data_IF_038428171886
#
_entry.id   IF_038428171886
#
_cell.length_a   1.000
_cell.length_b   1.000
_cell.length_c   1.000
_cell.angle_alpha   90.00
_cell.angle_beta   90.00
_cell.angle_gamma   90.00
#
_symmetry.space_group_name_H-M   'P 1'
#
loop_
_entity.id
_entity.type
_entity.pdbx_description
1 polymer ?
#
# COMPACT_ATOMS: atom_id res chain seq x y z
N UNK A 1 -17.07 31.09 -6.23
CA UNK A 1 -16.43 30.68 -6.86
C UNK A 1 -15.70 29.12 -6.51
N UNK A 2 -16.45 28.21 -6.74
CA UNK A 2 -15.96 26.82 -6.13
C UNK A 2 -15.15 26.29 -7.59
N UNK A 3 -13.87 25.80 -6.60
CA UNK A 3 -12.56 24.73 -7.42
C UNK A 3 -12.16 23.12 -6.56
N UNK A 4 -13.95 22.31 -6.13
CA UNK A 4 -13.37 21.52 -6.05
C UNK A 4 -12.65 20.50 -6.82
N UNK A 5 -11.98 20.63 -7.66
CA UNK A 5 -10.69 19.99 -8.53
C UNK A 5 -9.78 18.72 -8.52
N UNK A 6 -9.52 18.78 -6.94
CA UNK A 6 -8.47 17.53 -6.75
C UNK A 6 -9.03 16.05 -5.89
N UNK A 7 -10.44 15.70 -5.70
CA UNK A 7 -10.78 14.58 -5.76
C UNK A 7 -11.24 13.43 -6.22
N UNK A 8 -11.42 13.77 -7.06
CA UNK A 8 -12.45 13.36 -8.02
C UNK A 8 -11.91 12.42 -9.26
N UNK A 9 -10.54 12.31 -8.83
CA UNK A 9 -9.47 10.94 -9.89
C UNK A 9 -9.19 10.07 -9.32
N UNK A 10 -10.05 9.59 -8.37
CA UNK A 10 -9.49 7.98 -7.56
C UNK A 10 -10.62 7.03 -8.23
N UNK A 11 -11.56 7.17 -8.93
CA UNK A 11 -13.04 6.36 -9.24
C UNK A 11 -12.42 5.67 -10.57
N UNK A 12 -12.50 6.28 -11.72
CA UNK A 12 -12.58 6.17 -13.32
C UNK A 12 -11.27 4.78 -13.23
N UNK A 13 -10.47 4.73 -12.62
CA UNK A 13 -9.37 4.13 -13.04
C UNK A 13 -9.91 2.12 -12.98
N UNK A 14 -10.64 2.19 -12.16
CA UNK A 14 -11.28 0.44 -12.56
C UNK A 14 -12.42 -0.10 -13.11
N UNK A 15 -12.74 1.14 -13.98
CA UNK A 15 -13.77 0.39 -14.92
C UNK A 15 -13.17 -0.04 -16.20
N UNK A 16 -11.88 -0.46 -16.56
CA UNK A 16 -10.94 -0.72 -17.98
C UNK A 16 -9.92 -1.91 -17.72
N UNK A 17 -10.21 -3.14 -17.65
CA UNK A 17 -10.04 -4.04 -17.82
C UNK A 17 -10.57 -5.79 -17.93
N UNK A 18 -11.58 -5.80 -18.34
CA UNK A 18 -11.84 -7.07 -18.77
C UNK A 18 -11.86 -7.67 -20.12
N UNK A 19 -10.77 -8.38 -19.93
CA UNK A 19 -10.97 -9.71 -21.18
C UNK A 19 -10.12 -10.79 -20.75
N UNK A 20 -10.91 -12.02 -21.06
CA UNK A 20 -10.91 -13.00 -20.98
C UNK A 20 -9.92 -13.98 -22.14
N UNK A 21 -9.28 -14.98 -21.30
CA UNK A 21 -8.72 -15.70 -21.88
C UNK A 21 -8.07 -17.46 -21.55
N UNK A 22 -9.31 -18.44 -22.15
CA UNK A 22 -9.31 -19.76 -21.34
C UNK A 22 -8.68 -20.40 -22.62
N UNK A 23 -7.20 -20.85 -22.39
CA UNK A 23 -6.50 -22.49 -22.29
C UNK A 23 -5.63 -22.42 -21.77
N UNK A 24 -5.62 -23.63 -20.91
CA UNK A 24 -4.68 -24.81 -20.62
C UNK A 24 -4.59 -25.15 -19.34
N UNK A 25 -5.79 -26.13 -18.86
CA UNK A 25 -5.75 -26.79 -17.80
C UNK A 25 -5.73 -28.61 -17.98
N UNK A 26 -4.82 -29.05 -18.45
CA UNK A 26 -4.75 -30.53 -18.33
C UNK A 26 -3.18 -30.91 -17.27
N UNK A 27 -2.57 -30.50 -16.85
CA UNK A 27 -1.38 -31.01 -16.08
C UNK A 27 -1.28 -30.42 -14.14
N UNK A 28 -2.15 -29.90 -14.03
CA UNK A 28 -2.38 -29.57 -12.75
C UNK A 28 -3.27 -30.14 -11.18
N UNK A 29 -3.23 -31.73 -12.11
CA UNK A 29 -3.81 -32.14 -11.01
C UNK A 29 -3.24 -33.06 -9.70
N UNK A 30 -1.92 -32.72 -9.57
CA UNK A 30 -0.71 -33.88 -9.12
C UNK A 30 0.15 -32.94 -8.07
N UNK A 31 -0.12 -31.68 -8.56
CA UNK A 31 0.66 -31.17 -7.45
C UNK A 31 -0.36 -30.54 -6.01
N UNK A 32 0.44 -31.25 -4.99
CA UNK A 32 -0.39 -30.84 -3.39
C UNK A 32 -0.48 -28.98 -3.37
N UNK A 33 -1.77 -29.11 -3.08
CA UNK A 33 -2.40 -27.87 -3.06
C UNK A 33 -1.51 -27.07 -1.78
N UNK A 34 0.17 -26.12 -2.14
CA UNK A 34 0.44 -25.66 -0.91
C UNK A 34 -0.65 -24.62 -0.53
N UNK A 35 -1.21 -24.52 0.45
CA UNK A 35 -1.77 -23.59 1.03
C UNK A 35 -0.64 -22.55 1.51
N UNK A 36 0.06 -22.03 0.90
CA UNK A 36 1.35 -20.77 1.90
C UNK A 36 -0.20 -20.12 2.57
N UNK A 37 -0.25 -20.14 3.84
CA UNK A 37 -0.53 -19.34 5.16
C UNK A 37 0.43 -18.02 4.41
N UNK A 38 -0.47 -17.07 3.79
CA UNK A 38 0.03 -15.79 3.80
C UNK A 38 -0.20 -14.68 5.08
N UNK A 39 1.15 -14.28 6.13
CA UNK A 39 1.09 -13.57 6.91
C UNK A 39 0.29 -12.68 7.15
N UNK A 40 -0.57 -12.28 7.74
CA UNK A 40 -1.80 -11.29 7.52
C UNK A 40 -0.41 -9.98 7.08
N UNK A 41 -0.62 -9.30 6.27
CA UNK A 41 -0.13 -7.96 6.39
C UNK A 41 -0.82 -6.89 6.72
N UNK A 42 -0.19 -5.81 7.30
CA UNK A 42 -0.57 -4.30 7.82
C UNK A 42 -0.08 -3.10 7.17
N UNK A 43 -1.47 -2.30 6.75
CA UNK A 43 -0.67 -1.47 5.67
C UNK A 43 -1.42 -0.10 6.10
N UNK A 44 -0.57 0.54 5.91
CA UNK A 44 -1.20 2.64 6.30
C UNK A 44 -1.06 3.20 5.11
N UNK A 45 -1.56 4.07 5.04
CA UNK A 45 -1.60 5.13 4.17
C UNK A 45 -2.24 6.60 4.91
N UNK A 46 -0.74 7.51 4.58
CA UNK A 46 -1.16 8.88 5.10
C UNK A 46 -0.98 10.14 4.00
N UNK A 47 -1.91 11.08 4.18
CA UNK A 47 -1.82 12.65 3.79
C UNK A 47 -1.13 12.75 4.01
N UNK A 48 0.27 14.12 4.35
CA UNK A 48 0.46 14.92 5.09
C UNK A 48 -0.15 16.70 4.50
N UNK A 49 -0.82 16.93 5.27
CA UNK A 49 -1.59 18.21 5.26
C UNK A 49 -1.04 19.72 4.89
N UNK A 50 0.10 19.48 5.74
CA UNK A 50 0.82 21.01 4.82
C UNK A 50 2.14 21.16 3.57
N UNK A 51 2.81 19.55 3.69
CA UNK A 51 3.54 19.52 2.22
C UNK A 51 2.84 18.89 0.94
N UNK A 52 1.61 18.19 1.30
CA UNK A 52 1.14 17.58 -0.15
C UNK A 52 1.28 16.16 -0.23
N UNK A 53 2.68 15.96 0.59
CA UNK A 53 3.01 14.60 0.43
C UNK A 53 1.93 13.40 1.03
N UNK A 54 2.27 11.91 -0.25
CA UNK A 54 1.81 11.08 0.33
C UNK A 54 2.34 10.09 0.23
N UNK A 55 2.18 8.54 1.15
CA UNK A 55 2.37 7.47 1.34
C UNK A 55 1.67 6.59 1.71
N UNK A 56 1.91 5.44 1.38
CA UNK A 56 1.07 3.95 1.40
C UNK A 56 2.58 2.88 1.46
N UNK A 57 1.99 2.13 3.02
CA UNK A 57 3.11 1.12 2.82
C UNK A 57 2.82 0.23 3.77
N UNK A 58 3.10 -1.34 3.98
CA UNK A 58 3.22 -2.68 4.70
C UNK A 58 4.13 -1.80 5.93
N UNK A 59 3.74 -1.92 7.20
CA UNK A 59 4.67 -1.64 8.03
C UNK A 59 4.90 -3.33 8.93
N UNK A 60 4.02 -3.69 8.30
CA UNK A 60 4.50 -5.57 9.28
C UNK A 60 3.60 -6.70 8.42
N UNK A 61 4.42 -7.56 8.60
CA UNK A 61 3.86 -8.69 7.89
C UNK A 61 3.70 -10.06 9.22
N UNK A 62 2.49 -10.62 9.81
CA UNK A 62 1.92 -11.02 10.97
C UNK A 62 2.34 -10.32 11.97
N UNK A 63 3.66 -10.68 13.18
CA UNK A 63 4.08 -10.44 14.27
C UNK A 63 5.04 -9.56 13.71
N UNK A 64 5.68 -9.80 12.82
CA UNK A 64 6.99 -8.51 12.40
C UNK A 64 6.74 -7.85 12.00
N UNK A 65 7.76 -6.72 12.62
CA UNK A 65 7.58 -4.96 12.31
C UNK A 65 8.70 -5.22 11.06
N UNK A 66 8.44 -4.53 9.79
CA UNK A 66 9.24 -4.34 8.47
C UNK A 66 10.38 -2.94 9.13
N UNK A 67 11.61 -3.22 9.67
CA UNK A 67 12.66 -1.89 9.52
C UNK A 67 12.35 -0.92 8.52
N UNK A 68 12.57 -1.08 7.28
CA UNK A 68 12.74 -0.37 5.92
C UNK A 68 11.64 0.32 5.99
N UNK A 69 9.93 -0.42 6.70
CA UNK A 69 8.72 0.31 6.33
C UNK A 69 8.90 1.36 7.58
N UNK A 70 9.37 0.83 8.73
CA UNK A 70 9.12 2.15 9.69
C UNK A 70 10.03 3.14 9.77
N UNK A 71 11.16 3.08 9.13
CA UNK A 71 11.71 4.22 8.55
C UNK A 71 11.21 4.92 7.78
N UNK A 72 11.00 4.63 6.41
CA UNK A 72 10.17 5.39 5.76
C UNK A 72 8.86 6.01 6.20
N UNK A 73 8.58 5.89 7.36
CA UNK A 73 7.32 6.06 8.03
C UNK A 73 7.55 7.12 8.82
N UNK A 74 8.97 7.08 9.68
CA UNK A 74 9.86 8.03 10.26
C UNK A 74 10.27 9.32 9.62
N UNK A 75 10.77 8.86 8.67
CA UNK A 75 10.89 10.19 7.57
C UNK A 75 9.71 10.76 6.56
N UNK A 76 8.37 10.29 6.97
CA UNK A 76 7.32 10.66 6.50
C UNK A 76 6.61 11.50 7.25
N UNK A 77 6.69 11.14 8.86
CA UNK A 77 6.46 11.78 10.01
C UNK A 77 7.46 12.74 10.45
N UNK A 78 8.39 12.96 9.83
CA UNK A 78 9.32 14.24 10.46
C UNK A 78 8.28 15.66 10.28
N UNK A 79 8.91 16.28 11.52
CA UNK A 79 8.53 17.43 11.39
C UNK A 79 8.38 18.85 9.96
N UNK A 80 8.00 18.97 9.70
CA UNK A 80 7.50 19.91 8.63
C UNK A 80 8.54 21.14 8.24
N UNK A 81 8.39 21.24 9.50
CA UNK A 81 9.09 23.01 10.17
C UNK A 81 10.47 22.72 10.26
N UNK A 82 11.15 22.06 10.84
CA UNK A 82 12.25 21.79 11.27
C UNK A 82 13.28 20.39 10.28
N UNK A 83 12.42 19.94 9.99
CA UNK A 83 12.95 18.46 9.47
C UNK A 83 13.22 17.18 10.26
N UNK A 84 13.32 17.48 11.09
CA UNK A 84 13.73 16.72 12.36
C UNK A 84 12.99 15.44 12.22
N UNK A 85 13.72 14.66 12.86
CA UNK A 85 12.95 12.76 12.43
C UNK A 85 12.90 12.24 13.47
N UNK A 86 11.69 11.62 13.89
CA UNK A 86 11.47 11.48 15.59
C UNK A 86 11.54 9.42 14.92
N UNK A 87 10.98 8.61 16.17
CA UNK A 87 11.20 7.32 16.18
C UNK A 87 9.78 7.17 16.66
N UNK A 88 8.65 6.51 15.80
CA UNK A 88 7.55 6.14 16.16
C UNK A 88 7.58 4.59 17.14
N UNK A 89 7.17 4.63 18.59
CA UNK A 89 6.99 3.36 19.75
C UNK A 89 5.71 2.99 19.35
#
# INVERSE_FOLDING_TARGET
MPIDLLHQERRWFLRRSTRITLAGSALAALAPAAWASTAASRTLAFSHTHTGESIELTYASGARYLPQALEQANHFLRDHYSGEVGTID
#
